data_IF_573131371019
#
_entry.id   IF_573131371019
#
_cell.length_a   1.000
_cell.length_b   1.000
_cell.length_c   1.000
_cell.angle_alpha   90.00
_cell.angle_beta   90.00
_cell.angle_gamma   90.00
#
_symmetry.space_group_name_H-M   'P 1'
#
loop_
_entity.id
_entity.type
_entity.pdbx_description
1 polymer ?
#
# COMPACT_ATOMS: atom_id res chain seq x y z
N UNK A 1 6.18 -18.04 -30.64
CA UNK A 1 6.58 -17.10 -29.10
C UNK A 1 6.74 -16.37 -29.62
N UNK A 2 5.90 -15.34 -30.04
CA UNK A 2 6.06 -13.77 -29.86
C UNK A 2 6.59 -12.86 -28.74
N UNK A 3 7.20 -12.25 -28.62
CA UNK A 3 7.61 -11.14 -27.50
C UNK A 3 6.64 -10.40 -27.71
N UNK A 4 6.03 -10.28 -26.33
CA UNK A 4 5.06 -9.22 -25.96
C UNK A 4 5.41 -7.81 -25.74
N UNK A 5 5.38 -7.11 -26.43
CA UNK A 5 6.26 -5.37 -26.57
C UNK A 5 6.24 -5.18 -25.23
N UNK A 6 6.82 -4.06 -24.54
CA UNK A 6 6.89 -3.39 -23.07
C UNK A 6 6.21 -2.30 -23.10
N UNK A 7 5.63 -1.92 -22.16
CA UNK A 7 4.55 -0.30 -21.73
C UNK A 7 5.68 0.41 -21.27
N UNK A 8 6.25 1.33 -21.95
CA UNK A 8 6.78 2.51 -21.59
C UNK A 8 6.55 3.52 -20.94
N UNK A 9 6.61 3.73 -18.97
CA UNK A 9 5.73 4.49 -18.50
C UNK A 9 7.20 5.62 -18.26
N UNK A 10 6.78 7.07 -18.40
CA UNK A 10 7.08 7.98 -18.34
C UNK A 10 6.58 8.44 -17.31
N UNK A 11 6.78 8.69 -15.85
CA UNK A 11 6.33 9.20 -14.98
C UNK A 11 7.28 10.39 -14.30
N UNK A 12 7.23 11.67 -14.44
CA UNK A 12 7.80 12.96 -13.70
C UNK A 12 6.99 13.05 -12.21
N UNK A 13 8.22 12.66 -11.57
CA UNK A 13 7.85 13.59 -9.98
C UNK A 13 8.01 14.85 -9.86
N UNK A 14 7.04 15.48 -9.71
CA UNK A 14 7.67 17.49 -9.00
C UNK A 14 7.03 16.91 -7.53
N UNK A 15 7.74 17.06 -6.85
CA UNK A 15 7.63 17.33 -5.42
C UNK A 15 8.42 18.64 -4.91
N UNK A 16 7.65 19.51 -4.93
CA UNK A 16 7.72 21.03 -4.50
C UNK A 16 7.97 21.05 -2.74
N UNK A 17 9.06 21.16 -2.65
CA UNK A 17 9.01 21.00 -0.71
C UNK A 17 9.47 22.56 -0.15
N UNK A 18 7.77 23.37 -0.58
CA UNK A 18 8.45 24.56 0.73
C UNK A 18 8.84 24.18 1.91
N UNK A 19 9.70 25.08 2.17
CA UNK A 19 10.71 24.33 3.53
C UNK A 19 9.51 24.15 4.64
N UNK A 20 9.33 22.79 4.93
CA UNK A 20 9.09 22.81 6.16
C UNK A 20 9.55 21.09 6.34
N UNK A 21 10.30 20.90 7.82
CA UNK A 21 10.94 19.52 7.62
C UNK A 21 9.75 18.28 7.58
N UNK A 22 10.32 17.27 6.57
CA UNK A 22 9.34 15.71 6.48
C UNK A 22 8.97 15.41 7.74
N UNK A 23 8.01 15.23 7.83
CA UNK A 23 7.29 13.74 8.90
C UNK A 23 8.23 12.42 8.44
N UNK A 24 8.22 11.57 9.63
CA UNK A 24 9.90 10.81 9.29
C UNK A 24 8.77 9.68 8.94
N UNK A 25 8.85 10.09 7.07
CA UNK A 25 8.46 9.19 6.26
C UNK A 25 9.95 8.56 5.32
N UNK A 26 9.70 7.13 6.07
CA UNK A 26 11.17 6.22 5.28
C UNK A 26 12.31 6.79 4.06
N UNK A 27 13.52 6.81 4.61
CA UNK A 27 14.81 7.48 3.79
C UNK A 27 14.96 8.62 3.01
N UNK A 28 15.63 9.36 3.32
CA UNK A 28 16.40 10.31 3.54
C UNK A 28 17.47 10.29 4.27
N UNK A 29 18.25 9.39 4.38
CA UNK A 29 19.44 8.90 5.83
C UNK A 29 20.52 9.65 5.70
N UNK A 30 20.68 11.10 4.99
CA UNK A 30 22.30 11.57 5.35
C UNK A 30 21.98 12.15 6.47
N UNK A 31 22.75 11.30 7.65
CA UNK A 31 22.98 11.72 9.16
C UNK A 31 22.18 13.07 9.81
N UNK A 32 21.24 13.43 9.08
CA UNK A 32 20.35 14.80 10.21
C UNK A 32 20.11 13.25 11.35
N UNK A 33 20.96 13.25 12.56
CA UNK A 33 20.74 13.06 13.93
C UNK A 33 18.92 13.35 14.03
N UNK A 34 17.79 12.58 14.16
CA UNK A 34 16.59 13.12 14.57
C UNK A 34 16.82 13.51 15.74
N UNK A 35 16.99 15.00 16.01
CA UNK A 35 16.77 15.51 17.03
C UNK A 35 15.32 15.59 17.50
N UNK A 36 14.75 14.81 18.40
CA UNK A 36 13.41 15.40 18.88
C UNK A 36 13.53 16.41 19.35
N UNK A 37 13.01 17.88 18.55
CA UNK A 37 12.46 18.70 19.09
C UNK A 37 12.12 18.77 19.99
N UNK A 38 12.47 19.30 21.20
CA UNK A 38 11.76 19.52 22.42
C UNK A 38 10.46 19.85 22.44
N UNK A 39 9.50 19.65 23.04
CA UNK A 39 8.13 19.58 23.57
C UNK A 39 7.97 21.17 23.30
N UNK A 40 7.39 21.69 22.67
CA UNK A 40 7.31 23.26 22.55
C UNK A 40 5.77 23.52 23.38
N UNK A 41 5.54 24.30 24.16
CA UNK A 41 4.65 24.79 25.44
C UNK A 41 3.54 25.55 24.44
N UNK A 42 4.23 25.95 22.72
CA UNK A 42 3.14 26.50 21.68
C UNK A 42 2.50 25.46 20.51
N UNK A 43 2.03 25.28 20.33
CA UNK A 43 1.35 24.32 19.63
C UNK A 43 2.16 24.60 17.75
N UNK A 44 2.43 23.60 17.17
CA UNK A 44 3.54 24.19 15.57
C UNK A 44 2.47 23.42 14.77
N UNK A 45 1.77 23.91 13.81
CA UNK A 45 1.50 23.41 12.33
C UNK A 45 2.05 23.55 11.29
N UNK A 46 2.74 22.16 10.73
CA UNK A 46 2.95 22.05 9.54
C UNK A 46 2.54 21.64 8.29
N UNK A 47 2.49 22.26 7.15
CA UNK A 47 1.97 22.01 6.02
C UNK A 47 3.23 21.33 4.98
N UNK A 48 2.80 20.35 4.60
CA UNK A 48 3.55 19.93 3.46
C UNK A 48 2.88 18.99 2.14
N UNK A 49 3.36 18.65 1.01
CA UNK A 49 2.74 18.37 0.20
C UNK A 49 3.36 18.15 -0.83
N UNK A 50 2.77 17.19 -2.38
CA UNK A 50 3.98 17.00 -3.41
C UNK A 50 2.84 16.63 -4.43
N UNK A 51 3.32 17.00 -5.63
CA UNK A 51 2.06 17.00 -6.83
C UNK A 51 3.14 15.53 -7.78
N UNK A 52 2.25 14.94 -8.58
CA UNK A 52 2.78 13.52 -9.72
C UNK A 52 2.04 13.58 -10.47
N UNK A 53 2.72 14.75 -11.95
CA UNK A 53 2.17 14.89 -13.03
C UNK A 53 2.95 13.68 -13.82
N UNK A 54 2.02 12.65 -14.12
CA UNK A 54 2.50 11.59 -15.32
C UNK A 54 2.31 11.67 -16.63
N UNK A 55 3.09 11.15 -17.29
CA UNK A 55 2.80 10.48 -19.05
C UNK A 55 2.92 9.31 -18.91
N UNK A 56 1.82 8.68 -19.01
CA UNK A 56 1.60 6.94 -19.53
C UNK A 56 1.58 6.30 -20.97
N UNK A 57 2.28 5.05 -21.42
CA UNK A 57 2.17 4.70 -22.36
C UNK A 57 1.09 3.41 -22.55
N UNK A 58 0.72 2.64 -23.29
CA UNK A 58 0.58 1.40 -23.15
C UNK A 58 0.37 0.64 -24.22
N UNK A 59 -0.03 -0.61 -24.50
CA UNK A 59 -0.97 -1.51 -25.50
C UNK A 59 -1.87 -1.29 -25.30
N UNK A 60 -2.92 -1.76 -25.85
CA UNK A 60 -4.36 -1.37 -26.31
C UNK A 60 -5.43 -1.95 -25.71
N UNK A 61 -4.68 -3.05 -24.71
CA UNK A 61 -5.73 -3.40 -23.46
C UNK A 61 -4.87 -3.06 -22.51
N UNK A 62 -3.82 -2.14 -22.32
CA UNK A 62 -3.40 -1.99 -21.13
C UNK A 62 -4.66 -0.98 -19.99
N UNK A 63 -4.26 -0.97 -18.54
CA UNK A 63 -4.71 -0.35 -17.68
C UNK A 63 -3.54 1.09 -17.30
N UNK A 64 -3.66 2.46 -17.84
CA UNK A 64 -3.38 3.37 -17.13
C UNK A 64 -3.73 3.79 -15.95
N UNK A 65 -2.66 4.48 -15.23
CA UNK A 65 -3.84 5.40 -13.94
C UNK A 65 -3.82 6.54 -13.95
N UNK A 66 -4.22 7.11 -15.26
CA UNK A 66 -4.20 8.65 -15.63
C UNK A 66 -5.05 8.82 -16.91
N UNK A 67 -5.59 9.44 -17.23
CA UNK A 67 -7.05 9.55 -18.67
C UNK A 67 -8.06 8.27 -18.14
N UNK A 68 -8.68 8.93 -19.58
CA UNK A 68 -9.43 7.91 -19.92
C UNK A 68 -9.35 6.38 -20.49
N UNK A 69 -10.01 5.16 -20.46
CA UNK A 69 -9.33 4.08 -20.56
C UNK A 69 -9.32 4.20 -22.49
N UNK A 70 -8.86 3.13 -23.18
CA UNK A 70 -8.71 3.08 -24.10
C UNK A 70 -10.04 2.62 -25.07
N UNK A 71 -9.95 3.27 -25.87
CA UNK A 71 -11.90 3.02 -26.58
C UNK A 71 -11.52 2.04 -27.99
N UNK A 72 -10.16 1.43 -27.91
CA UNK A 72 -9.92 1.00 -29.59
C UNK A 72 -8.48 -0.02 -29.12
N UNK A 73 -9.10 -1.17 -28.61
CA UNK A 73 -7.80 -2.16 -27.78
C UNK A 73 -6.72 -2.69 -29.07
N UNK A 74 -7.34 -2.65 -30.15
CA UNK A 74 -5.76 -2.70 -30.93
C UNK A 74 -4.95 -1.98 -31.59
N UNK A 75 -4.62 -0.25 -30.11
CA UNK A 75 -3.55 0.53 -30.87
C UNK A 75 -3.24 1.05 -29.55
N UNK A 76 -2.05 0.80 -29.54
CA UNK A 76 -1.34 1.45 -28.42
C UNK A 76 -1.73 3.01 -28.01
N UNK A 77 -1.40 3.36 -27.16
CA UNK A 77 -2.28 5.37 -26.12
C UNK A 77 -1.28 5.37 -24.86
N UNK A 78 -1.51 6.85 -24.80
CA UNK A 78 -0.74 7.44 -23.93
C UNK A 78 -2.20 8.58 -23.80
N UNK A 79 -1.51 8.92 -22.71
CA UNK A 79 -2.38 10.03 -21.57
C UNK A 79 -1.13 10.45 -20.96
N UNK A 80 -2.10 11.88 -20.51
CA UNK A 80 -1.26 12.74 -19.52
C UNK A 80 -2.70 12.93 -18.21
N UNK A 81 -2.06 13.25 -16.66
CA UNK A 81 -2.97 13.10 -16.17
C UNK A 81 -1.84 14.08 -14.75
N UNK A 82 -2.73 14.13 -13.92
CA UNK A 82 -2.18 14.32 -12.24
C UNK A 82 -2.51 13.40 -11.59
N UNK A 83 -1.45 12.08 -11.69
CA UNK A 83 -1.67 11.24 -10.61
C UNK A 83 -2.27 11.36 -9.32
N UNK A 84 -1.46 12.22 -8.59
CA UNK A 84 -1.61 12.20 -6.97
C UNK A 84 -1.40 14.06 -7.09
N UNK A 85 -2.06 14.39 -6.29
CA UNK A 85 -1.93 15.74 -5.27
C UNK A 85 -2.10 16.00 -4.01
N UNK A 86 -1.15 15.74 -3.26
CA UNK A 86 -1.11 15.63 -1.38
C UNK A 86 -0.63 16.81 -0.85
N UNK A 87 -1.54 16.90 -0.05
CA UNK A 87 -1.58 18.25 0.60
C UNK A 87 -2.00 17.77 2.12
N UNK A 88 -0.77 17.93 3.22
CA UNK A 88 -0.99 17.36 4.44
C UNK A 88 -0.64 18.73 4.88
N UNK A 89 -1.60 18.46 6.23
CA UNK A 89 -1.69 19.41 7.54
C UNK A 89 -1.36 18.51 8.51
N UNK A 90 -0.33 18.93 9.55
CA UNK A 90 -0.29 18.34 10.25
C UNK A 90 0.11 19.26 12.26
N UNK A 91 -0.82 18.91 12.99
CA UNK A 91 -0.50 20.00 14.18
C UNK A 91 -0.50 18.98 15.29
N UNK A 92 0.92 19.24 16.13
CA UNK A 92 1.41 19.06 17.19
C UNK A 92 1.10 19.90 18.22
N UNK A 93 0.66 19.15 19.18
CA UNK A 93 0.80 20.18 20.54
C UNK A 93 1.14 19.14 21.71
N UNK A 94 2.51 19.09 22.58
CA UNK A 94 2.73 18.22 23.69
C UNK A 94 3.06 16.90 23.26
N UNK A 95 2.26 15.95 23.79
CA UNK A 95 2.34 14.69 23.47
C UNK A 95 1.38 14.54 22.38
N UNK A 96 0.79 15.30 22.24
CA UNK A 96 -0.43 14.96 20.70
C UNK A 96 -0.33 15.73 19.30
N UNK A 97 -0.88 15.11 18.57
CA UNK A 97 -0.97 15.29 17.36
C UNK A 97 -2.46 14.87 16.51
N UNK A 98 -2.66 15.92 15.91
CA UNK A 98 -3.49 15.69 14.64
C UNK A 98 -2.85 15.87 13.25
N UNK A 99 -3.55 15.16 12.50
CA UNK A 99 -3.28 15.07 10.61
C UNK A 99 -4.78 14.71 9.97
N UNK A 100 -4.69 15.99 8.94
CA UNK A 100 -5.54 15.85 7.81
C UNK A 100 -5.00 15.73 6.81
N UNK A 101 -4.83 14.93 5.91
CA UNK A 101 -3.98 14.87 4.61
C UNK A 101 -5.04 14.70 3.34
N UNK A 102 -5.38 15.28 2.07
CA UNK A 102 -5.99 15.41 1.00
C UNK A 102 -5.48 15.24 -0.07
N UNK A 103 -5.94 14.42 -1.05
CA UNK A 103 -5.50 14.07 -2.86
C UNK A 103 -6.52 15.22 -3.69
N UNK A 104 -5.89 16.03 -4.05
CA UNK A 104 -6.08 16.82 -5.09
C UNK A 104 -5.71 16.53 -7.21
N UNK A 105 -6.19 15.37 -6.88
CA UNK A 105 -5.61 14.88 -8.33
C UNK A 105 -6.69 14.99 -9.37
N UNK A 106 -6.72 15.08 -10.68
CA UNK A 106 -7.85 15.24 -12.19
C UNK A 106 -8.25 14.19 -12.04
N UNK A 107 -7.95 13.12 -11.93
CA UNK A 107 -8.72 11.90 -11.88
C UNK A 107 -10.27 11.46 -11.29
N UNK A 108 -9.58 12.14 -9.55
CA UNK A 108 -10.72 11.64 -8.73
C UNK A 108 -11.39 13.03 -8.19
N UNK A 109 -11.05 14.41 -8.36
CA UNK A 109 -11.22 15.54 -7.48
C UNK A 109 -10.75 15.24 -6.04
N UNK A 110 -11.20 15.83 -4.87
CA UNK A 110 -10.80 16.42 -3.96
C UNK A 110 -11.47 15.05 -3.11
N UNK A 111 -10.05 13.80 -2.76
CA UNK A 111 -10.72 13.46 -2.02
C UNK A 111 -9.55 12.46 -0.53
N UNK A 112 -10.44 12.56 0.60
CA UNK A 112 -9.52 12.63 1.91
C UNK A 112 -8.83 11.33 1.82
N UNK A 113 -7.49 11.93 2.57
CA UNK A 113 -6.75 10.47 2.55
C UNK A 113 -6.21 10.34 4.11
N UNK A 114 -5.70 11.28 4.58
CA UNK A 114 -5.92 10.86 6.51
C UNK A 114 -6.50 12.10 7.33
N UNK A 115 -7.46 11.21 8.27
CA UNK A 115 -7.39 12.36 9.08
C UNK A 115 -8.00 11.64 10.91
N UNK A 116 -6.46 12.03 11.19
CA UNK A 116 -6.40 11.43 12.52
C UNK A 116 -5.43 11.97 13.70
N UNK A 117 -5.81 11.54 14.95
CA UNK A 117 -5.14 12.07 16.06
C UNK A 117 -4.03 10.95 16.61
N UNK A 118 -3.32 11.58 17.38
CA UNK A 118 -2.33 10.78 17.62
C UNK A 118 -1.89 11.20 18.76
N UNK A 119 -2.12 9.94 20.25
CA UNK A 119 -1.63 10.69 21.45
C UNK A 119 -0.54 9.94 21.80
N UNK A 120 0.97 10.05 22.63
CA UNK A 120 2.03 9.49 22.99
C UNK A 120 1.38 9.36 24.19
N UNK A 121 1.61 8.49 25.37
CA UNK A 121 2.45 8.60 26.94
C UNK A 121 3.24 9.53 26.64
N UNK A 122 3.68 10.29 27.92
CA UNK A 122 4.83 11.40 28.18
C UNK A 122 5.40 10.70 28.99
N UNK A 123 5.67 9.81 29.47
CA UNK A 123 6.42 9.04 30.51
C UNK A 123 8.21 8.40 29.90
N UNK A 124 7.55 7.51 29.23
CA UNK A 124 8.28 5.80 28.20
C UNK A 124 8.47 6.65 27.11
N UNK A 125 7.53 7.51 26.47
CA UNK A 125 7.42 7.79 25.01
C UNK A 125 7.41 6.38 24.20
N UNK A 126 6.84 5.33 24.73
CA UNK A 126 6.73 4.02 24.03
C UNK A 126 5.30 4.03 23.37
N UNK A 127 4.31 4.24 24.27
CA UNK A 127 2.97 3.75 23.80
C UNK A 127 1.99 4.91 23.39
N UNK A 128 1.51 4.63 22.02
CA UNK A 128 0.77 5.47 21.31
C UNK A 128 -0.32 5.10 21.10
N UNK A 129 -1.27 6.33 21.18
CA UNK A 129 -2.91 6.02 20.45
C UNK A 129 -3.28 6.78 19.58
N UNK A 130 -3.55 6.37 18.32
CA UNK A 130 -4.06 6.66 17.00
C UNK A 130 -5.58 6.37 16.59
N UNK A 131 -5.92 7.44 16.90
CA UNK A 131 -7.76 7.11 16.08
C UNK A 131 -8.46 8.30 14.73
N UNK A 132 -9.11 7.64 13.81
CA UNK A 132 -9.65 8.52 12.61
C UNK A 132 -9.23 7.53 11.94
N UNK A 133 -8.76 8.01 9.92
CA UNK A 133 -8.67 7.31 9.12
C UNK A 133 -7.22 7.71 8.84
N UNK A 134 -6.41 6.67 8.89
CA UNK A 134 -5.28 6.57 8.37
C UNK A 134 -4.47 4.97 7.55
N UNK A 135 -3.92 4.93 7.25
CA UNK A 135 -2.79 3.55 6.71
C UNK A 135 -3.13 2.38 7.75
N UNK A 136 -3.74 1.60 7.55
CA UNK A 136 -3.96 0.08 7.99
C UNK A 136 -2.40 -0.34 8.20
N UNK A 137 -2.17 -1.35 9.66
CA UNK A 137 -0.84 -1.37 10.14
C UNK A 137 -0.53 -2.89 9.48
N UNK A 138 -0.12 -2.89 8.27
CA UNK A 138 0.27 -4.34 7.30
C UNK A 138 1.22 -4.17 6.42
N UNK A 139 2.19 -4.58 6.62
CA UNK A 139 3.74 -4.62 5.73
C UNK A 139 4.23 -3.35 5.65
N UNK A 140 5.38 -3.39 4.59
CA UNK A 140 5.87 -2.05 4.61
C UNK A 140 5.56 -1.25 3.69
N UNK A 141 4.90 -1.56 2.44
CA UNK A 141 4.58 -0.67 1.26
C UNK A 141 3.49 -0.27 1.21
N UNK A 142 2.30 -0.58 2.29
CA UNK A 142 1.06 0.20 2.58
C UNK A 142 1.81 1.61 3.40
N UNK A 143 2.61 1.30 4.20
CA UNK A 143 2.98 2.61 4.88
C UNK A 143 4.10 3.73 4.50
N UNK A 144 4.58 3.10 3.03
CA UNK A 144 5.29 4.01 2.13
C UNK A 144 4.37 4.89 1.89
N UNK A 145 5.29 6.53 1.66
CA UNK A 145 4.35 7.60 0.99
C UNK A 145 4.78 7.09 -0.41
N UNK A 146 3.72 7.48 -1.45
CA UNK A 146 4.25 7.69 -3.17
C UNK A 146 4.97 8.82 -2.61
N UNK A 147 5.64 10.07 -2.28
CA UNK A 147 6.45 10.63 -2.74
C UNK A 147 7.95 9.74 -2.56
N UNK A 148 7.89 8.87 -1.48
CA UNK A 148 9.45 8.30 -1.65
C UNK A 148 9.69 7.32 -2.04
N UNK A 149 8.37 6.31 -2.41
CA UNK A 149 8.78 4.79 -3.90
C UNK A 149 9.66 5.32 -4.76
N UNK A 150 10.46 4.46 -4.48
CA UNK A 150 11.13 3.65 -5.95
C UNK A 150 10.49 3.57 -7.52
N UNK A 151 9.31 3.08 -7.03
CA UNK A 151 8.28 2.69 -8.42
C UNK A 151 7.05 3.38 -8.01
N UNK A 152 6.32 3.88 -9.26
CA UNK A 152 5.29 5.30 -9.32
C UNK A 152 3.98 4.30 -8.79
N UNK A 153 3.82 3.18 -9.30
CA UNK A 153 2.86 2.47 -8.35
C UNK A 153 2.93 1.31 -7.31
N UNK A 154 1.84 1.09 -6.41
CA UNK A 154 2.62 -0.17 -5.33
C UNK A 154 2.09 -1.44 -6.10
N UNK A 155 3.28 -2.58 -5.43
CA UNK A 155 2.60 -3.82 -6.00
C UNK A 155 1.19 -4.03 -6.22
N UNK A 156 0.80 -5.60 -7.03
CA UNK A 156 -0.31 -5.27 -7.83
C UNK A 156 -1.10 -5.91 -6.51
N UNK A 157 -0.98 -6.70 -5.81
CA UNK A 157 -1.49 -7.52 -4.59
C UNK A 157 -2.33 -6.15 -3.45
N UNK A 158 -1.22 -4.97 -3.20
CA UNK A 158 -2.30 -4.25 -2.33
C UNK A 158 -3.62 -3.57 -2.61
N UNK A 159 -3.34 -2.90 -3.86
CA UNK A 159 -4.85 -2.33 -4.47
C UNK A 159 -5.55 -3.66 -4.61
N UNK A 160 -5.83 -4.68 -4.70
CA UNK A 160 -6.59 -5.78 -4.52
C UNK A 160 -7.05 -6.19 -3.22
N UNK A 161 -6.07 -6.55 -2.04
CA UNK A 161 -6.46 -6.60 -1.23
C UNK A 161 -6.59 -5.78 0.04
N UNK A 162 -6.14 -4.37 -0.04
CA UNK A 162 -6.48 -3.22 1.13
C UNK A 162 -6.70 -1.37 0.04
N UNK A 163 -7.56 -2.31 -0.57
CA UNK A 163 -8.04 -0.74 -1.67
C UNK A 163 -8.37 0.80 -0.94
N UNK A 164 -7.17 1.75 -1.41
CA UNK A 164 -7.13 2.69 -0.94
C UNK A 164 -6.39 2.76 0.52
N UNK A 165 -5.82 1.70 0.64
CA UNK A 165 -4.90 1.55 1.77
C UNK A 165 -5.27 1.89 3.06
N UNK A 166 -6.39 3.02 3.43
CA UNK A 166 -7.24 3.78 4.76
C UNK A 166 -7.83 2.54 4.95
N UNK A 167 -7.88 3.03 6.59
CA UNK A 167 -9.73 2.97 6.81
C UNK A 167 -9.56 3.43 8.34
N UNK A 168 -10.65 3.54 8.68
CA UNK A 168 -11.51 4.16 9.63
C UNK A 168 -11.07 3.45 10.97
N UNK A 169 -10.26 3.55 11.99
CA UNK A 169 -9.97 3.08 13.02
C UNK A 169 -9.32 3.73 14.06
N UNK A 170 -9.04 2.32 15.08
CA UNK A 170 -8.26 3.05 16.62
C UNK A 170 -6.87 2.22 17.17
N UNK A 171 -5.51 2.13 17.16
CA UNK A 171 -4.68 1.91 17.35
C UNK A 171 -3.67 1.73 17.90
N UNK A 172 -3.35 0.68 18.88
CA UNK A 172 -2.04 1.36 19.60
C UNK A 172 -1.45 0.78 18.91
N UNK A 173 0.10 2.12 19.46
CA UNK A 173 1.13 2.16 18.48
C UNK A 173 2.58 1.58 19.93
N UNK A 174 2.99 0.55 19.86
CA UNK A 174 4.58 0.33 20.40
C UNK A 174 5.50 0.55 20.10
N UNK A 175 5.95 1.27 20.40
CA UNK A 175 7.93 1.56 20.14
C UNK A 175 8.64 2.75 21.10
N UNK A 176 9.33 1.95 21.52
CA UNK A 176 10.39 2.65 22.30
C UNK A 176 11.46 3.75 21.80
N UNK A 177 11.70 4.54 22.42
CA UNK A 177 12.71 5.31 22.17
C UNK A 177 14.30 4.64 21.50
N UNK A 178 15.28 5.47 20.69
CA UNK A 178 16.16 5.28 20.14
C UNK A 178 17.41 4.77 20.96
N UNK A 179 16.90 5.45 22.58
CA UNK A 179 17.83 5.15 23.58
C UNK A 179 17.88 3.85 24.35
N UNK A 180 16.51 3.53 24.30
CA UNK A 180 15.92 2.41 25.20
C UNK A 180 16.48 1.06 24.51
N UNK A 181 16.79 -0.33 24.58
CA UNK A 181 17.76 -1.45 24.43
C UNK A 181 15.92 -2.30 23.07
N UNK A 182 15.06 -1.63 23.96
CA UNK A 182 14.05 -2.42 22.93
C UNK A 182 13.52 -1.33 21.92
N UNK A 183 14.34 -0.19 21.10
CA UNK A 183 14.00 0.70 20.24
C UNK A 183 13.64 -0.58 19.04
N UNK A 184 14.53 -1.39 19.08
CA UNK A 184 14.68 -2.55 17.83
C UNK A 184 12.93 -2.99 17.69
N UNK A 185 12.12 -3.19 18.25
CA UNK A 185 11.13 -4.11 17.98
C UNK A 185 9.79 -2.92 18.70
N UNK A 186 8.79 -2.68 17.08
CA UNK A 186 7.99 -2.17 16.88
C UNK A 186 6.43 -2.86 16.99
N UNK A 187 5.77 -2.50 17.72
CA UNK A 187 4.09 -3.31 17.51
C UNK A 187 2.60 -2.35 17.30
N UNK A 188 2.40 -2.43 16.28
CA UNK A 188 1.00 -1.91 15.66
C UNK A 188 0.14 -2.66 15.73
N UNK A 189 -0.81 -2.24 16.04
CA UNK A 189 -2.28 -3.42 16.38
C UNK A 189 -3.64 -2.18 16.65
N UNK A 190 -4.74 -2.73 16.09
CA UNK A 190 -5.57 -2.40 15.58
C UNK A 190 -6.92 -2.81 15.88
N UNK A 191 -8.10 -2.07 15.94
CA UNK A 191 -9.62 -2.29 15.36
C UNK A 191 -10.07 -1.75 14.14
N UNK A 192 -10.63 -1.59 13.15
CA UNK A 192 -11.11 -1.07 11.73
C UNK A 192 -12.37 -1.11 11.77
N UNK A 193 -12.83 -0.37 10.75
CA UNK A 193 -14.46 -0.40 9.96
C UNK A 193 -14.39 -1.85 9.39
N UNK A 194 -13.13 -1.83 8.32
CA UNK A 194 -13.43 -2.74 7.75
C UNK A 194 -13.50 -2.32 5.97
N UNK A 195 -14.32 -0.91 6.35
CA UNK A 195 -14.59 -0.33 4.59
C UNK A 195 -14.10 0.52 4.30
N UNK A 196 -12.79 0.99 4.88
CA UNK A 196 -11.88 2.06 4.48
C UNK A 196 -12.16 3.67 4.55
N UNK A 197 -12.48 4.14 4.22
CA UNK A 197 -13.00 5.93 4.40
C UNK A 197 -14.51 6.01 4.32
N UNK A 198 -14.75 5.23 3.86
CA UNK A 198 -16.23 4.63 4.20
C UNK A 198 -17.15 4.76 5.20
N UNK A 199 -18.70 5.16 5.07
CA UNK A 199 -19.09 4.90 6.35
C UNK A 199 -19.32 3.61 7.02
N UNK A 200 -18.85 3.56 7.95
CA UNK A 200 -19.20 2.14 8.71
C UNK A 200 -20.66 1.54 8.73
N UNK A 201 -21.10 0.37 8.21
CA UNK A 201 -22.17 -0.17 7.45
C UNK A 201 -22.53 -1.12 8.41
N UNK A 202 -22.28 -1.79 9.27
CA UNK A 202 -22.22 -3.41 10.25
C UNK A 202 -21.41 -2.98 11.68
N UNK A 203 -21.84 -4.12 12.21
CA UNK A 203 -21.61 -4.50 13.70
C UNK A 203 -19.84 -5.16 13.83
N UNK A 204 -19.57 -5.35 13.01
CA UNK A 204 -18.73 -6.19 12.87
C UNK A 204 -17.28 -5.02 12.73
N UNK A 205 -15.85 -5.52 13.06
CA UNK A 205 -14.80 -4.59 12.98
C UNK A 205 -13.67 -5.91 12.63
N UNK A 206 -12.49 -4.98 12.24
CA UNK A 206 -11.30 -5.88 11.63
C UNK A 206 -10.39 -5.47 12.58
N UNK A 207 -9.82 -6.53 12.99
CA UNK A 207 -8.80 -6.78 13.56
C UNK A 207 -7.10 -6.58 12.59
N UNK A 208 -6.45 -5.65 12.48
CA UNK A 208 -5.25 -5.38 11.86
C UNK A 208 -3.97 -5.25 13.09
N UNK A 209 -2.63 -6.11 12.62
CA UNK A 209 -1.56 -5.85 13.69
C UNK A 209 -0.17 -6.06 13.28
N UNK A 210 0.74 -5.87 13.25
CA UNK A 210 1.95 -5.59 12.57
C UNK A 210 2.48 -5.95 13.28
N UNK A 211 3.91 -6.47 13.71
CA UNK A 211 4.88 -6.64 14.54
C UNK A 211 6.31 -6.73 13.77
N UNK A 212 7.21 -5.52 14.08
CA UNK A 212 8.36 -5.22 13.31
C UNK A 212 9.57 -5.47 14.08
N UNK A 213 10.57 -5.77 13.37
CA UNK A 213 11.85 -5.72 14.10
C UNK A 213 12.90 -5.14 12.94
N UNK A 214 13.81 -4.15 13.72
CA UNK A 214 14.73 -3.48 12.75
C UNK A 214 15.87 -2.49 13.83
N UNK A 215 16.97 -2.75 13.23
CA UNK A 215 17.79 -1.63 13.21
C UNK A 215 18.76 -0.93 12.54
N UNK A 216 19.91 -0.27 13.02
CA UNK A 216 20.68 0.72 11.87
C UNK A 216 21.95 0.33 12.46
N UNK A 217 23.26 0.03 11.48
CA UNK A 217 24.00 0.23 11.91
C UNK A 217 25.30 1.13 11.06
N UNK A 218 26.29 1.24 10.85
CA UNK A 218 26.88 2.12 9.99
C UNK A 218 27.19 2.12 8.48
N UNK A 219 26.82 0.96 8.14
CA UNK A 219 27.15 1.02 6.70
C UNK A 219 25.84 -0.17 6.56
N UNK A 220 24.53 -0.52 6.96
CA UNK A 220 23.85 -1.68 7.06
C UNK A 220 23.01 -1.23 7.76
N UNK A 221 21.83 -1.11 7.10
CA UNK A 221 20.15 -1.35 8.27
C UNK A 221 19.29 -2.35 7.73
N UNK A 222 18.25 -2.95 8.71
CA UNK A 222 17.42 -4.55 8.11
C UNK A 222 16.08 -3.95 8.95
N UNK A 223 14.88 -3.99 8.30
CA UNK A 223 13.70 -4.04 8.94
C UNK A 223 12.91 -5.61 8.81
N UNK A 224 12.69 -6.38 9.49
CA UNK A 224 11.32 -7.12 9.11
C UNK A 224 10.10 -7.33 9.86
N UNK A 225 9.13 -7.99 9.62
CA UNK A 225 7.90 -7.75 10.32
C UNK A 225 6.80 -9.17 10.12
N UNK A 226 6.04 -9.13 10.78
CA UNK A 226 5.01 -10.20 10.27
C UNK A 226 3.91 -8.99 10.88
N UNK A 227 2.51 -9.24 9.48
CA UNK A 227 1.28 -9.49 9.80
C UNK A 227 0.23 -9.98 9.68
N UNK A 228 -0.52 -9.80 10.80
CA UNK A 228 -1.89 -10.16 10.63
C UNK A 228 -3.15 -9.56 10.47
N UNK A 229 -4.28 -10.15 9.56
CA UNK A 229 -5.33 -9.36 9.26
C UNK A 229 -6.37 -10.19 9.77
N UNK A 230 -7.45 -10.07 10.51
CA UNK A 230 -8.60 -10.63 10.97
C UNK A 230 -10.06 -10.02 10.53
N UNK A 231 -10.73 -10.33 9.78
CA UNK A 231 -11.77 -9.16 9.48
C UNK A 231 -13.18 -9.78 8.65
N UNK A 232 -14.00 -8.87 8.04
CA UNK A 232 -15.38 -9.24 7.84
C UNK A 232 -15.92 -8.98 6.48
N UNK A 233 -16.37 -9.70 6.08
CA UNK A 233 -17.26 -8.96 4.98
C UNK A 233 -19.03 -9.68 4.88
N UNK A 234 -19.86 -8.47 4.78
CA UNK A 234 -20.97 -8.78 4.77
C UNK A 234 -21.70 -8.95 3.66
N UNK A 235 -22.31 -10.25 4.12
CA UNK A 235 -23.08 -11.14 2.44
C UNK A 235 -24.21 -10.39 2.35
N UNK A 236 -24.08 -9.85 1.67
CA UNK A 236 -25.28 -9.24 0.87
C UNK A 236 -26.82 -9.85 0.33
N UNK A 237 -26.37 -11.15 0.08
CA UNK A 237 -27.04 -12.53 -0.87
C UNK A 237 -27.61 -13.45 0.32
N UNK A 238 -27.83 -14.44 -0.19
CA UNK A 238 -28.08 -16.62 0.24
C UNK A 238 -27.33 -16.70 -0.28
N UNK A 239 -25.98 -16.59 -1.26
CA UNK A 239 -25.39 -16.93 -1.93
C UNK A 239 -23.93 -17.15 -1.71
N UNK A 240 -23.74 -18.27 -1.48
CA UNK A 240 -21.34 -17.64 -0.90
C UNK A 240 -21.07 -19.19 -1.81
N UNK A 241 -19.87 -18.82 -2.78
CA UNK A 241 -18.91 -19.78 -3.41
C UNK A 241 -17.84 -19.97 -2.29
N UNK A 242 -17.42 -21.04 -2.15
CA UNK A 242 -16.23 -21.37 -1.60
C UNK A 242 -15.49 -21.91 -2.54
N UNK A 243 -14.07 -21.70 -2.90
CA UNK A 243 -13.39 -22.59 -3.25
C UNK A 243 -12.80 -23.74 -3.06
N UNK A 244 -13.06 -24.59 -3.79
CA UNK A 244 -12.13 -26.04 -3.15
C UNK A 244 -11.19 -26.47 -4.50
N UNK A 245 -10.74 -27.82 -4.08
CA UNK A 245 -9.60 -28.56 -5.50
C UNK A 245 -10.24 -28.84 -6.61
N UNK A 246 -11.91 -28.97 -6.28
CA UNK A 246 -12.63 -29.49 -7.72
C UNK A 246 -13.61 -28.19 -8.07
N UNK A 247 -13.21 -26.89 -7.84
CA UNK A 247 -13.94 -25.84 -8.21
C UNK A 247 -14.91 -24.59 -7.13
N UNK A 248 -15.58 -24.40 -7.40
CA UNK A 248 -16.29 -23.50 -6.71
C UNK A 248 -17.81 -24.40 -5.84
N UNK A 249 -17.60 -24.81 -4.73
CA UNK A 249 -18.66 -25.03 -3.93
C UNK A 249 -19.59 -24.03 -3.69
N UNK A 250 -21.12 -24.12 -4.48
CA UNK A 250 -21.82 -23.37 -3.99
C UNK A 250 -22.79 -23.80 -3.01
N UNK A 251 -23.28 -22.33 -2.03
CA UNK A 251 -24.33 -22.71 -0.46
C UNK A 251 -25.00 -21.34 -1.29
N UNK A 252 -26.35 -22.23 -1.18
CA UNK A 252 -27.46 -20.85 -1.08
C UNK A 252 -28.54 -20.99 -0.49
N UNK A 253 -28.24 -20.81 0.79
CA UNK A 253 -29.42 -20.30 1.82
C UNK A 253 -29.83 -19.10 2.08
N UNK A 254 -30.87 -18.67 2.47
CA UNK A 254 -31.50 -17.56 2.70
C UNK A 254 -31.43 -17.21 3.88
N UNK A 255 -30.68 -17.61 4.88
CA UNK A 255 -29.94 -17.64 5.93
C UNK A 255 -28.46 -17.03 5.86
N UNK A 256 -27.72 -17.10 4.81
CA UNK A 256 -26.42 -16.67 4.75
C UNK A 256 -26.32 -14.92 4.49
N UNK A 257 -27.69 -14.48 4.29
CA UNK A 257 -27.78 -13.31 3.67
C UNK A 257 -27.78 -12.66 5.34
N UNK A 258 -26.84 -11.28 5.40
CA UNK A 258 -26.68 -10.91 6.77
C UNK A 258 -25.85 -11.51 7.43
N UNK A 259 -24.93 -12.47 7.26
CA UNK A 259 -24.05 -13.37 7.77
C UNK A 259 -22.71 -12.60 7.20
N UNK A 260 -21.70 -12.79 7.92
CA UNK A 260 -20.05 -12.34 7.23
C UNK A 260 -19.05 -14.14 7.08
N UNK A 261 -18.37 -13.25 5.67
CA UNK A 261 -17.68 -13.70 4.98
C UNK A 261 -16.45 -13.63 5.82
N UNK A 262 -15.59 -14.70 6.46
CA UNK A 262 -14.41 -14.22 6.87
C UNK A 262 -13.33 -13.61 5.63
N UNK A 263 -12.67 -12.52 6.07
CA UNK A 263 -11.62 -11.86 5.54
C UNK A 263 -9.95 -12.17 6.22
N UNK A 264 -9.17 -12.77 5.74
CA UNK A 264 -7.75 -12.96 6.40
C UNK A 264 -6.76 -13.24 5.70
N UNK A 265 -5.79 -12.45 6.55
CA UNK A 265 -4.39 -12.32 5.83
C UNK A 265 -3.73 -12.43 6.71
N UNK A 266 -2.23 -13.34 6.24
CA UNK A 266 -0.82 -13.16 6.48
C UNK A 266 0.03 -12.23 5.87
N UNK A 267 0.99 -11.80 6.44
CA UNK A 267 1.96 -11.18 5.62
C UNK A 267 3.28 -11.45 6.39
N UNK A 268 4.37 -11.01 5.61
CA UNK A 268 5.90 -10.70 5.97
C UNK A 268 6.56 -10.08 5.46
N UNK A 269 7.29 -9.42 5.70
CA UNK A 269 7.94 -8.18 4.81
C UNK A 269 9.51 -8.16 5.43
N UNK A 270 10.17 -7.38 4.44
CA UNK A 270 11.81 -7.46 4.81
C UNK A 270 12.23 -6.50 4.07
N UNK A 271 12.98 -5.33 5.05
CA UNK A 271 13.81 -4.35 3.96
C UNK A 271 15.73 -4.16 4.39
N UNK A 272 16.22 -4.68 4.09
CA UNK A 272 17.74 -4.62 4.14
C UNK A 272 18.36 -3.20 3.14
N UNK A 273 19.48 -2.70 3.77
CA UNK A 273 19.67 -1.54 3.14
C UNK A 273 21.47 -1.49 3.31
N UNK A 274 22.32 -1.44 2.78
CA UNK A 274 23.80 -1.28 2.47
C UNK A 274 24.28 -0.26 1.58
N UNK A 275 25.30 0.19 2.59
CA UNK A 275 25.98 1.29 1.97
C UNK A 275 27.35 1.05 1.83
N UNK A 276 28.11 1.15 0.38
CA UNK A 276 28.99 0.60 -0.36
C UNK A 276 29.51 1.86 -0.53
N UNK A 277 30.89 1.83 -1.43
CA UNK A 277 31.85 2.94 -2.66
C UNK A 277 30.90 2.94 -3.77
N UNK A 278 29.59 1.64 -4.15
CA UNK A 278 29.49 1.99 -5.56
C UNK A 278 27.75 2.90 -5.07
N UNK A 279 27.80 3.20 -4.04
CA UNK A 279 26.47 3.81 -3.80
C UNK A 279 25.16 2.94 -2.72
N UNK A 280 24.23 3.05 -2.65
CA UNK A 280 23.28 2.89 -1.51
C UNK A 280 22.59 1.55 -2.24
N UNK A 281 22.65 0.17 -1.90
CA UNK A 281 21.39 -0.72 -2.17
C UNK A 281 20.71 -1.32 -1.01
N UNK A 282 19.10 -0.94 -1.59
CA UNK A 282 17.55 -1.49 -1.15
C UNK A 282 17.22 -2.75 -1.34
N UNK A 283 17.12 -3.62 -0.55
CA UNK A 283 15.90 -4.77 -0.94
C UNK A 283 15.42 -5.00 -0.20
N UNK A 284 13.95 -4.79 -0.86
CA UNK A 284 12.36 -5.04 -0.09
C UNK A 284 11.85 -5.74 -0.72
N UNK A 285 11.23 -7.01 -0.03
CA UNK A 285 10.02 -7.66 -0.82
C UNK A 285 9.22 -8.12 0.78
N UNK A 286 7.84 -8.06 -0.11
CA UNK A 286 6.74 -8.55 1.02
C UNK A 286 6.19 -9.94 0.50
N UNK A 287 5.19 -10.84 1.34
CA UNK A 287 4.59 -12.08 0.41
C UNK A 287 3.57 -12.14 1.68
N UNK A 288 2.48 -12.27 0.62
CA UNK A 288 0.92 -12.47 1.95
C UNK A 288 0.05 -13.69 0.85
N UNK A 289 -0.45 -14.10 2.08
CA UNK A 289 -1.17 -15.21 1.71
C UNK A 289 -2.28 -15.53 2.71
N UNK A 290 -3.80 -15.81 2.55
CA UNK A 290 -4.96 -15.92 3.04
C UNK A 290 -6.13 -16.47 2.20
N UNK A 291 -7.24 -16.04 2.80
CA UNK A 291 -8.52 -16.35 2.26
C UNK A 291 -8.98 -14.84 1.73
N UNK A 292 -9.19 -14.65 0.76
CA UNK A 292 -10.16 -13.42 0.59
C UNK A 292 -11.55 -13.48 0.21
N UNK A 293 -12.69 -12.59 0.22
CA UNK A 293 -13.95 -12.01 -0.22
C UNK A 293 -13.99 -11.41 -1.55
N UNK A 294 -14.83 -12.18 -2.59
CA UNK A 294 -14.86 -10.92 -3.73
C UNK A 294 -15.69 -11.35 -3.70
N UNK A 295 -16.15 -10.98 -5.57
CA UNK A 295 -17.23 -11.36 -6.43
C UNK A 295 -16.85 -12.93 -7.40
N UNK A 296 -17.80 -12.98 -8.17
CA UNK A 296 -17.00 -13.06 -9.50
C UNK A 296 -16.29 -13.06 -10.48
N UNK A 297 -16.76 -11.62 -10.56
CA UNK A 297 -15.71 -10.89 -11.47
C UNK A 297 -14.40 -10.16 -10.71
N UNK A 298 -14.55 -10.10 -9.83
CA UNK A 298 -13.43 -9.42 -8.95
C UNK A 298 -13.09 -10.02 -7.99
N UNK A 299 -11.64 -10.37 -7.72
CA UNK A 299 -10.65 -10.80 -6.78
C UNK A 299 -10.16 -9.86 -5.72
N UNK A 300 -10.83 -8.04 -5.75
CA UNK A 300 -10.58 -7.20 -5.04
C UNK A 300 -11.57 -7.08 -3.78
N UNK A 301 -10.80 -7.13 -2.50
CA UNK A 301 -11.39 -7.21 -1.25
C UNK A 301 -12.69 -5.73 -1.17
N UNK A 302 -13.91 -6.14 -0.74
CA UNK A 302 -14.69 -5.52 -0.66
C UNK A 302 -14.04 -4.37 0.09
N UNK A 303 -14.29 -2.68 0.07
CA UNK A 303 -14.09 -2.05 0.81
C UNK A 303 -14.82 -0.65 0.49
N UNK A 304 -16.04 -1.08 0.93
CA UNK A 304 -16.92 0.17 0.35
C UNK A 304 -18.49 0.30 1.27
N UNK A 305 -19.22 1.83 1.80
CA UNK A 305 -19.91 2.46 2.27
C UNK A 305 -21.55 1.57 2.34
N UNK A 306 -21.65 0.74 1.11
CA UNK A 306 -22.64 0.41 0.40
C UNK A 306 -22.61 -1.24 1.05
N UNK A 307 -23.80 -1.89 1.29
CA UNK A 307 -23.80 -3.40 1.60
C UNK A 307 -23.44 -4.07 0.21
N UNK A 308 -22.65 -5.66 0.27
CA UNK A 308 -22.45 -5.57 -1.64
C UNK A 308 -24.12 -6.57 -1.73
N UNK A 309 -24.13 -6.36 -2.93
CA UNK A 309 -25.35 -6.63 -3.74
C UNK A 309 -25.51 -7.98 -4.16
N UNK A 310 -23.84 -8.52 -4.77
CA UNK A 310 -23.30 -9.79 -5.58
C UNK A 310 -23.07 -11.22 -4.17
N UNK A 311 -22.89 -11.77 -5.07
CA UNK A 311 -22.72 -13.45 -4.03
C UNK A 311 -21.39 -13.09 -3.94
N UNK A 312 -20.64 -13.50 -2.39
CA UNK A 312 -19.71 -13.69 -2.26
C UNK A 312 -18.80 -14.94 -2.70
N UNK A 313 -17.33 -14.89 -3.28
CA UNK A 313 -16.61 -15.77 -2.97
C UNK A 313 -15.53 -15.63 -2.54
N UNK A 314 -15.68 -16.54 -1.85
CA UNK A 314 -13.99 -16.97 -1.00
C UNK A 314 -13.08 -17.81 -1.85
N UNK A 315 -12.00 -17.53 -1.75
CA UNK A 315 -10.95 -17.12 -2.72
C UNK A 315 -9.37 -17.18 -1.73
N UNK A 316 -8.52 -18.68 -1.41
CA UNK A 316 -7.40 -18.62 -1.08
C UNK A 316 -6.75 -18.25 -1.91
N UNK A 317 -5.33 -17.32 -1.60
CA UNK A 317 -4.83 -16.79 -2.43
C UNK A 317 -3.42 -16.23 -1.75
N UNK A 318 -2.12 -15.94 -2.74
CA UNK A 318 -0.96 -15.67 -2.34
C UNK A 318 -0.32 -14.93 -3.45
N UNK A 319 0.85 -13.96 -2.38
CA UNK A 319 1.46 -12.53 -3.93
C UNK A 319 2.74 -11.75 -2.98
N UNK A 320 2.75 -10.99 -3.41
CA UNK A 320 3.91 -10.58 -3.19
C UNK A 320 4.60 -9.80 -4.03
N UNK A 321 5.76 -9.31 -3.64
CA UNK A 321 7.08 -8.97 -4.46
C UNK A 321 8.19 -8.76 -3.82
N UNK A 322 9.65 -8.46 -4.61
CA UNK A 322 10.88 -8.14 -4.49
C UNK A 322 10.96 -7.32 -5.49
N UNK A 323 11.87 -6.00 -4.68
CA UNK A 323 12.15 -4.43 -4.94
C UNK A 323 13.72 -4.90 -4.65
N UNK A 324 14.77 -4.03 -6.04
CA UNK A 324 16.28 -3.83 -5.70
C UNK A 324 15.93 -2.29 -5.97
N UNK A 325 16.49 -1.81 -5.33
CA UNK A 325 17.12 -0.09 -5.79
C UNK A 325 18.64 -0.09 -5.16
N UNK A 326 18.93 0.61 -6.54
CA UNK A 326 20.14 1.41 -6.02
C UNK A 326 20.94 3.00 -6.55
N UNK A 327 20.63 3.44 -5.36
CA UNK A 327 21.47 4.69 -5.68
C UNK A 327 23.17 4.96 -5.87
N UNK A 328 23.27 5.36 -6.99
CA UNK A 328 24.91 4.92 -7.78
C UNK A 328 25.68 6.26 -7.27
N UNK A 329 26.61 6.06 -6.42
CA UNK A 329 27.91 6.80 -5.52
C UNK A 329 27.69 8.31 -6.42
N UNK A 330 28.08 8.99 -5.93
CA UNK A 330 28.56 10.41 -6.82
C UNK A 330 27.91 10.88 -7.98
N UNK A 331 26.54 10.45 -8.24
CA UNK A 331 25.57 10.84 -9.32
C UNK A 331 24.46 10.81 -8.76
N UNK A 332 23.68 11.83 -9.11
CA UNK A 332 22.00 12.18 -9.10
C UNK A 332 20.97 11.06 -9.89
N UNK A 333 21.56 9.69 -10.07
CA UNK A 333 20.69 8.24 -10.48
C UNK A 333 20.58 7.33 -9.79
N UNK A 334 19.49 6.97 -9.70
CA UNK A 334 18.83 5.63 -8.93
C UNK A 334 18.48 4.97 -9.55
N UNK A 335 18.41 3.43 -9.84
CA UNK A 335 18.05 2.34 -10.58
C UNK A 335 17.24 1.80 -9.54
N UNK A 336 16.26 1.15 -10.28
CA UNK A 336 15.08 -0.02 -9.61
C UNK A 336 14.31 -0.84 -10.45
N UNK A 337 15.03 -2.04 -9.87
CA UNK A 337 14.00 -3.35 -10.57
C UNK A 337 13.09 -3.81 -9.62
N UNK A 338 11.83 -4.72 -10.09
CA UNK A 338 10.87 -5.01 -9.36
C UNK A 338 10.09 -6.18 -10.14
N UNK A 339 10.03 -7.70 -9.23
CA UNK A 339 9.33 -8.58 -9.18
C UNK A 339 7.67 -8.65 -8.64
N UNK A 340 6.94 -8.61 -9.48
CA UNK A 340 5.59 -8.44 -8.36
C UNK A 340 4.86 -10.13 -8.91
N UNK A 341 4.01 -10.59 -8.06
CA UNK A 341 3.48 -11.66 -8.02
C UNK A 341 1.99 -11.41 -7.44
N UNK A 342 0.87 -12.33 -8.21
CA UNK A 342 -0.24 -12.24 -7.30
C UNK A 342 -1.13 -12.92 -7.72
N UNK A 343 -1.30 -14.32 -7.04
CA UNK A 343 -2.29 -15.45 -7.35
C UNK A 343 -3.84 -15.16 -6.45
N UNK A 344 -4.64 -14.69 -7.46
CA UNK A 344 -6.01 -14.37 -6.74
C UNK A 344 -6.58 -15.97 -6.13
N UNK A 345 -6.24 -16.84 -6.67
CA UNK A 345 -6.66 -18.20 -5.97
C UNK A 345 -6.20 -19.62 -6.48
N UNK A 346 -5.18 -19.79 -5.03
CA UNK A 346 -4.30 -20.60 -5.40
C UNK A 346 -4.16 -22.06 -5.27
N UNK A 347 -6.11 -22.43 -5.93
CA UNK A 347 -6.55 -23.72 -6.07
C UNK A 347 -6.43 -23.64 -7.79
N UNK A 348 -6.55 -22.50 -8.46
CA UNK A 348 -7.14 -22.57 -10.11
C UNK A 348 -5.59 -22.47 -10.69
N UNK A 349 -4.95 -23.25 -11.76
CA UNK A 349 -3.98 -23.66 -12.38
C UNK A 349 -4.26 -23.97 -13.71
N UNK A 350 -3.24 -23.71 -14.32
CA UNK A 350 -3.14 -23.90 -16.07
C UNK A 350 -4.58 -24.28 -16.46
N UNK A 351 -4.79 -25.60 -17.20
CA UNK A 351 -6.32 -25.76 -17.85
C UNK A 351 -7.50 -25.83 -16.47
N UNK A 352 -6.92 -25.58 -15.65
CA UNK A 352 -8.63 -25.71 -14.22
C UNK A 352 -8.94 -23.87 -14.67
N UNK A 353 -8.95 -23.12 -15.17
CA UNK A 353 -9.17 -21.74 -15.33
C UNK A 353 -10.44 -21.98 -16.65
N UNK A 354 -11.57 -21.55 -16.55
CA UNK A 354 -12.82 -21.81 -16.63
C UNK A 354 -13.36 -22.73 -16.32
N UNK A 355 -12.88 -23.77 -15.72
CA UNK A 355 -13.98 -24.75 -15.12
C UNK A 355 -14.10 -24.82 -13.57
N UNK A 356 -14.92 -25.30 -13.21
CA UNK A 356 -15.87 -25.71 -11.91
C UNK A 356 -16.08 -24.10 -11.42
N UNK A 357 -16.66 -22.98 -12.08
CA UNK A 357 -16.97 -21.77 -11.64
C UNK A 357 -15.85 -20.75 -11.91
N UNK A 358 -14.76 -21.14 -12.36
CA UNK A 358 -13.76 -19.97 -12.10
C UNK A 358 -13.89 -19.52 -13.61
N UNK A 359 -12.94 -18.32 -13.65
CA UNK A 359 -12.47 -17.27 -14.74
C UNK A 359 -10.86 -16.50 -14.49
N UNK A 360 -11.35 -15.81 -15.78
CA UNK A 360 -10.18 -14.63 -16.09
C UNK A 360 -10.16 -13.81 -14.12
N UNK A 361 -10.80 -13.69 -13.54
CA UNK A 361 -10.69 -13.28 -12.17
C UNK A 361 -9.76 -14.20 -10.96
N UNK A 362 -9.69 -15.07 -11.72
CA UNK A 362 -8.61 -16.22 -10.69
C UNK A 362 -7.41 -16.62 -11.34
N UNK A 363 -7.20 -15.76 -12.80
CA UNK A 363 -5.64 -16.29 -13.14
C UNK A 363 -4.73 -15.60 -12.21
N UNK A 364 -3.62 -16.16 -12.12
CA UNK A 364 -2.23 -15.57 -11.36
C UNK A 364 -1.98 -14.58 -12.65
N UNK A 365 -1.11 -13.24 -12.02
CA UNK A 365 -0.87 -12.20 -12.49
C UNK A 365 0.48 -12.47 -11.68
N UNK A 366 1.27 -11.40 -12.80
CA UNK A 366 2.77 -11.17 -12.57
C UNK A 366 3.87 -10.11 -13.59
N UNK A 367 4.36 -9.05 -12.77
CA UNK A 367 5.26 -8.50 -13.84
C UNK A 367 6.48 -8.24 -13.19
N UNK A 368 7.31 -7.85 -14.13
CA UNK A 368 8.92 -7.36 -13.94
C UNK A 368 9.04 -6.01 -14.25
N UNK A 369 9.07 -4.90 -13.51
CA UNK A 369 9.36 -3.63 -13.55
C UNK A 369 10.55 -3.27 -13.39
N UNK A 370 11.04 -2.00 -14.54
CA UNK A 370 12.53 -1.53 -14.51
C UNK A 370 12.47 0.06 -14.20
N UNK A 371 13.11 0.69 -13.39
CA UNK A 371 13.19 2.07 -13.71
C UNK A 371 14.05 3.03 -13.56
N UNK A 372 14.23 4.17 -13.60
CA UNK A 372 15.28 5.05 -13.34
C UNK A 372 15.03 6.63 -12.66
N UNK A 373 15.48 6.82 -12.02
CA UNK A 373 15.03 8.41 -10.69
C UNK A 373 16.47 8.92 -11.33
N UNK A 374 15.90 10.49 -11.58
CA UNK A 374 17.01 10.89 -11.25
C UNK A 374 16.55 12.41 -10.51
N UNK A 375 17.61 12.48 -9.49
CA UNK A 375 17.32 13.36 -8.36
C UNK A 375 17.82 14.32 -8.61
N UNK A 376 17.28 15.76 -9.73
CA UNK A 376 17.63 17.21 -10.03
C UNK A 376 17.71 18.10 -9.05
N UNK A 377 17.01 17.74 -7.71
CA UNK A 377 17.51 18.84 -5.82
C UNK A 377 16.51 18.03 -5.67
N UNK A 378 16.95 17.92 -4.18
CA UNK A 378 15.97 17.97 -2.84
C UNK A 378 14.31 18.35 -3.32
N UNK A 379 13.65 17.25 -3.20
CA UNK A 379 12.19 17.43 -3.86
C UNK A 379 11.72 17.48 -4.61
N UNK A 380 12.82 17.40 -5.87
CA UNK A 380 12.60 17.37 -7.38
C UNK A 380 12.99 16.06 -8.31
N UNK A 381 12.28 15.12 -8.30
CA UNK A 381 12.57 13.74 -9.35
C UNK A 381 12.28 12.95 -10.12
N UNK A 382 12.36 12.98 -11.28
CA UNK A 382 11.58 12.45 -12.79
C UNK A 382 12.06 10.73 -12.15
N UNK A 383 10.94 10.35 -12.63
CA UNK A 383 10.97 8.73 -12.26
C UNK A 383 10.56 8.04 -13.92
N UNK A 384 11.35 7.69 -14.46
CA UNK A 384 11.11 6.81 -15.90
C UNK A 384 10.62 5.20 -15.34
N UNK A 385 9.95 4.72 -15.58
CA UNK A 385 9.42 3.30 -15.20
C UNK A 385 8.58 2.56 -16.33
N UNK A 386 8.98 1.22 -16.29
CA UNK A 386 8.42 0.39 -17.57
C UNK A 386 8.36 -0.94 -16.69
N UNK A 387 7.05 -1.53 -17.09
CA UNK A 387 6.75 -3.42 -16.96
C UNK A 387 6.61 -3.76 -17.65
N UNK A 388 6.57 -5.16 -17.73
CA UNK A 388 6.24 -6.23 -18.20
C UNK A 388 5.39 -7.53 -17.60
N UNK A 389 4.51 -7.91 -18.21
CA UNK A 389 3.50 -8.79 -17.48
C UNK A 389 2.92 -9.73 -18.49
#
# INVERSE_FOLDING_TARGET
MTLRKAAILFAALLAIHTGAAAAPDGHDDRKEKRHEEPVSDKGRLKISGYLQPQFQWGEGDASLKVGTPNDNPSESFNRFGLRRGHLKFAYAYKTASAVVQIDVSTEKGVILKDAYIDVKEPWLRTFGLQAGVFNRPFGLEIELSSSVRETPERSYIFPMLFPDERDFGAMLVIRAPEDSPWHIVGLQAGIFSGNGIGQDNDNRKDFIGHLSFGDEFDDFSFRAGASYYHGFVYQGTGTVHTMTDSGFRTETDPSNKGRYAKRQYYGFDACFRFETDLGTTTLRGEYLFGTQPGTQTSSKSPNTAALPASDTYLRPFRGGYVLLAHDIEDTPFSLVAKYDVYDPNTKVSGNALGTGGTGITDALRWAIGFGATWHIMKGLKPVSYTHLR
#
